data_IF_632253573368
#
_entry.id   IF_632253573368
#
_cell.length_a   1.000
_cell.length_b   1.000
_cell.length_c   1.000
_cell.angle_alpha   90.00
_cell.angle_beta   90.00
_cell.angle_gamma   90.00
#
_symmetry.space_group_name_H-M   'P 1'
#
loop_
_entity.id
_entity.type
_entity.pdbx_description
1 polymer ?
#
# COMPACT_ATOMS: atom_id res chain seq x y z
N UNK A 1 30.04 2.31 2.86
CA UNK A 1 29.50 1.73 2.29
C UNK A 1 28.35 1.49 3.36
N UNK A 2 27.41 2.46 2.45
CA UNK A 2 26.30 2.97 3.88
C UNK A 2 24.89 2.14 3.11
N UNK A 3 24.89 0.96 3.88
CA UNK A 3 23.68 0.03 3.59
C UNK A 3 22.30 0.80 3.92
N UNK A 4 21.29 1.45 3.05
CA UNK A 4 20.74 1.48 3.69
C UNK A 4 19.17 0.33 3.84
N UNK A 5 18.87 0.26 4.86
CA UNK A 5 17.93 -1.07 4.98
C UNK A 5 16.62 -1.09 4.55
N UNK A 6 16.45 -1.67 3.34
CA UNK A 6 15.13 -1.59 2.55
C UNK A 6 13.92 -1.87 4.10
N UNK A 7 13.23 -0.90 4.41
CA UNK A 7 12.11 -1.36 5.71
C UNK A 7 10.73 -1.49 5.02
N UNK A 8 10.05 -2.24 4.97
CA UNK A 8 8.23 -2.39 4.64
C UNK A 8 7.58 -2.29 5.90
N UNK A 9 6.62 -0.97 5.56
CA UNK A 9 5.37 -1.04 6.90
C UNK A 9 4.49 -1.25 6.01
N UNK A 10 3.18 -2.01 6.35
CA UNK A 10 2.06 -2.46 6.03
C UNK A 10 1.02 -2.35 6.79
N UNK A 11 0.20 -1.85 6.28
CA UNK A 11 -1.50 -1.78 6.78
C UNK A 11 -2.61 -2.50 5.81
N UNK A 12 -3.16 -3.45 6.93
CA UNK A 12 -4.81 -3.98 6.25
C UNK A 12 -5.86 -3.62 6.81
N UNK A 13 -6.13 -2.89 6.13
CA UNK A 13 -8.07 -3.02 6.19
C UNK A 13 -8.82 -3.98 6.23
N UNK A 14 -9.28 -4.57 7.43
CA UNK A 14 -9.77 -6.25 7.12
C UNK A 14 -11.25 -6.00 7.95
N UNK A 15 -11.94 -5.84 6.83
CA UNK A 15 -13.82 -5.92 7.55
C UNK A 15 -13.92 -7.32 7.57
N UNK A 16 -13.28 -8.45 6.72
CA UNK A 16 -13.33 -9.80 7.09
C UNK A 16 -12.34 -10.47 7.14
N UNK A 17 -12.21 -11.41 7.72
CA UNK A 17 -10.91 -12.17 7.67
C UNK A 17 -10.51 -12.97 6.55
N UNK A 18 -10.74 -12.76 5.41
CA UNK A 18 -10.72 -13.65 3.98
C UNK A 18 -10.51 -12.93 3.07
N UNK A 19 -10.62 -11.31 3.01
CA UNK A 19 -9.62 -10.15 1.76
C UNK A 19 -8.60 -10.71 0.95
N UNK A 20 -8.72 -11.14 0.02
CA UNK A 20 -7.05 -11.55 -0.97
C UNK A 20 -6.79 -10.40 -1.89
N UNK A 21 -5.65 -10.24 -1.79
CA UNK A 21 -5.51 -9.18 -3.13
C UNK A 21 -5.89 -9.60 -4.45
N UNK A 22 -6.28 -9.10 -5.06
CA UNK A 22 -6.38 -9.35 -6.69
C UNK A 22 -5.62 -8.49 -7.45
N UNK A 23 -5.44 -7.12 -7.23
CA UNK A 23 -5.03 -5.74 -7.86
C UNK A 23 -3.89 -5.34 -6.48
N UNK A 24 -2.52 -5.27 -7.29
CA UNK A 24 -1.75 -4.42 -6.27
C UNK A 24 -1.55 -3.01 -7.18
N UNK A 25 -1.78 -1.75 -6.52
CA UNK A 25 -1.50 -0.94 -7.43
C UNK A 25 -0.38 0.05 -7.32
N UNK A 26 0.71 0.86 -7.70
CA UNK A 26 1.54 1.51 -7.37
C UNK A 26 0.80 3.18 -7.27
N UNK A 27 0.82 3.75 -6.15
CA UNK A 27 0.17 5.36 -6.16
C UNK A 27 0.81 6.47 -5.92
N UNK A 28 2.18 5.85 -5.76
CA UNK A 28 3.71 6.89 -6.29
C UNK A 28 4.70 6.16 -5.68
N UNK A 29 5.73 6.27 -5.93
CA UNK A 29 7.73 5.74 -6.13
C UNK A 29 6.95 5.52 -4.08
N UNK A 30 7.62 4.11 -4.19
CA UNK A 30 7.52 3.22 -2.35
C UNK A 30 6.27 3.22 -1.86
N UNK A 31 4.85 3.39 -2.65
CA UNK A 31 3.36 3.27 -2.13
C UNK A 31 2.46 2.26 -2.68
N UNK A 32 2.36 1.23 -2.53
CA UNK A 32 1.39 0.37 -2.88
C UNK A 32 0.01 0.53 -2.26
N UNK A 33 -1.32 0.17 -2.87
CA UNK A 33 -2.52 -0.25 -2.38
C UNK A 33 -2.74 -1.46 -3.56
N UNK A 34 -3.35 -2.32 -2.88
CA UNK A 34 -4.11 -3.46 -2.56
C UNK A 34 -5.56 -3.50 -2.61
N UNK A 35 -5.98 -4.11 -3.38
CA UNK A 35 -7.51 -3.98 -4.30
C UNK A 35 -8.35 -6.08 -3.77
N UNK A 36 -9.53 -5.80 -3.47
CA UNK A 36 -10.21 -6.92 -3.70
C UNK A 36 -10.83 -6.98 -5.23
N UNK A 37 -10.75 -8.07 -5.77
CA UNK A 37 -11.87 -8.35 -6.68
C UNK A 37 -12.67 -7.51 -7.17
N UNK A 38 -13.09 -7.20 -6.45
CA UNK A 38 -14.38 -5.91 -6.33
C UNK A 38 -14.24 -4.26 -5.85
N UNK A 39 -12.92 -4.41 -6.45
CA UNK A 39 -11.97 -3.08 -6.01
C UNK A 39 -12.11 -2.33 -4.91
N UNK A 40 -12.27 -3.18 -4.49
CA UNK A 40 -12.50 -2.45 -2.51
C UNK A 40 -10.88 -2.43 -2.33
N UNK A 41 -10.31 -1.13 -1.83
CA UNK A 41 -9.12 -1.14 -1.08
C UNK A 41 -9.06 -2.26 0.38
N UNK A 42 -7.82 -3.02 0.28
CA UNK A 42 -7.88 -4.08 1.41
C UNK A 42 -6.53 -3.84 2.24
N UNK A 43 -5.63 -2.89 1.86
CA UNK A 43 -4.04 -2.85 2.07
C UNK A 43 -3.77 -1.73 1.64
N UNK A 44 -2.48 -1.29 2.71
CA UNK A 44 -1.45 -0.50 1.96
C UNK A 44 -0.41 -0.61 1.99
N UNK A 45 0.80 -0.80 1.23
CA UNK A 45 2.36 -1.29 1.73
C UNK A 45 3.04 0.23 1.27
N UNK A 46 3.94 0.76 2.11
CA UNK A 46 4.78 1.54 2.19
C UNK A 46 6.40 0.99 2.10
N UNK A 47 6.96 0.46 1.20
CA UNK A 47 8.67 0.89 0.62
C UNK A 47 9.63 1.28 0.92
N UNK A 48 10.64 0.58 1.47
CA UNK A 48 11.73 2.06 2.20
C UNK A 48 10.98 2.92 3.31
N UNK A 49 10.01 2.63 4.35
CA UNK A 49 9.53 3.12 5.43
C UNK A 49 10.88 4.23 6.12
N UNK A 50 11.35 3.71 6.12
CA UNK A 50 12.83 4.41 6.54
C UNK A 50 13.30 5.53 6.35
N UNK A 51 12.98 5.76 5.04
CA UNK A 51 13.29 7.39 4.46
C UNK A 51 11.77 8.05 4.61
N UNK A 52 10.77 7.53 5.47
CA UNK A 52 9.96 8.12 5.44
C UNK A 52 9.47 8.57 6.79
N UNK A 53 9.93 7.91 8.10
CA UNK A 53 9.60 7.82 9.59
C UNK A 53 9.99 9.41 10.06
N UNK A 54 9.07 10.29 10.41
CA UNK A 54 9.71 11.36 11.01
C UNK A 54 9.32 12.34 10.03
N UNK A 55 8.57 12.22 8.70
CA UNK A 55 7.76 12.86 7.90
C UNK A 55 6.51 12.51 7.57
N UNK A 56 5.61 13.56 6.96
CA UNK A 56 3.61 13.25 6.52
C UNK A 56 3.98 12.56 5.43
N UNK A 57 2.99 12.04 4.99
CA UNK A 57 3.19 11.49 3.79
C UNK A 57 1.56 11.96 3.41
N UNK A 58 1.02 12.01 2.18
CA UNK A 58 -0.29 12.12 1.95
C UNK A 58 -0.34 11.60 0.21
N UNK A 59 -1.15 11.09 0.05
CA UNK A 59 -1.67 10.54 -1.50
C UNK A 59 -3.15 10.02 -1.55
N UNK A 60 -3.77 10.12 -2.71
CA UNK A 60 -5.16 10.19 -3.02
C UNK A 60 -5.09 8.54 -3.67
N UNK A 61 -6.05 8.04 -2.75
CA UNK A 61 -5.96 6.24 -3.75
C UNK A 61 -7.18 6.76 -4.90
N UNK A 62 -6.98 6.07 -6.05
CA UNK A 62 -7.88 6.06 -7.21
C UNK A 62 -9.16 5.15 -7.15
N UNK A 63 -9.83 5.45 -7.82
CA UNK A 63 -11.29 4.84 -7.75
C UNK A 63 -10.51 3.82 -8.95
N UNK A 64 -10.63 2.40 -8.63
CA UNK A 64 -10.34 1.32 -9.43
C UNK A 64 -11.68 1.19 -9.86
N UNK A 65 -11.65 1.04 -11.24
CA UNK A 65 -13.33 1.03 -12.15
C UNK A 65 -13.19 -0.71 -11.84
N UNK A 66 -14.27 -1.43 -11.11
CA UNK A 66 -15.05 -3.20 -11.80
C UNK A 66 -15.59 -2.53 -13.22
N UNK A 67 -14.23 -3.47 -14.47
CA UNK A 67 -14.92 -3.41 -15.48
C UNK A 67 -15.37 -4.96 -15.89
#
# INVERSE_FOLDING_TARGET
MNTTLKETFSIYILESQRKKSAETVTIKPGVHADFDKDGKLIGIEVIDASEIIGKKIEFTIPEVGVV
#
